data_IF_176158329413
#
_entry.id   IF_176158329413
#
_cell.length_a   1.000
_cell.length_b   1.000
_cell.length_c   1.000
_cell.angle_alpha   90.00
_cell.angle_beta   90.00
_cell.angle_gamma   90.00
#
_symmetry.space_group_name_H-M   'P 1'
#
loop_
_entity.id
_entity.type
_entity.pdbx_description
1 polymer ?
#
# COMPACT_ATOMS: atom_id res chain seq x y z
N UNK A 1 16.33 -14.14 -13.96
CA UNK A 1 16.13 -13.90 -12.43
C UNK A 1 17.02 -12.42 -12.24
N UNK A 2 18.27 -11.84 -12.44
CA UNK A 2 18.59 -10.58 -12.12
C UNK A 2 18.15 -9.24 -12.12
N UNK A 3 17.52 -9.50 -13.35
CA UNK A 3 16.86 -8.06 -13.39
C UNK A 3 15.44 -8.16 -12.46
N UNK A 4 14.76 -8.86 -12.21
CA UNK A 4 13.98 -8.88 -11.54
C UNK A 4 13.96 -9.08 -10.01
N UNK A 5 15.08 -9.53 -9.15
CA UNK A 5 15.76 -8.98 -7.78
C UNK A 5 15.53 -7.90 -7.76
N UNK A 6 17.25 -6.91 -8.81
CA UNK A 6 16.81 -5.79 -8.73
C UNK A 6 15.36 -4.86 -8.91
N UNK A 7 14.44 -5.28 -9.66
CA UNK A 7 13.19 -4.12 -9.95
C UNK A 7 12.28 -4.45 -8.34
N UNK A 8 12.44 -5.57 -7.84
CA UNK A 8 11.85 -6.04 -6.53
C UNK A 8 12.64 -5.33 -5.23
N UNK A 9 13.67 -5.26 -5.34
CA UNK A 9 14.57 -4.69 -4.35
C UNK A 9 14.49 -2.92 -4.60
N UNK A 10 14.43 -2.15 -5.50
CA UNK A 10 14.00 -0.90 -5.67
C UNK A 10 12.60 -1.18 -5.28
N UNK A 11 11.72 -1.68 -5.66
CA UNK A 11 9.67 -1.25 -4.65
C UNK A 11 10.63 -1.70 -3.18
N UNK A 12 11.17 -2.41 -2.67
CA UNK A 12 11.03 -2.94 -1.43
C UNK A 12 11.98 -1.72 -0.89
N UNK A 13 12.79 -0.91 -1.66
CA UNK A 13 13.50 0.26 -1.03
C UNK A 13 12.66 1.44 -0.43
N UNK A 14 11.75 1.63 -1.39
CA UNK A 14 10.57 2.68 -0.53
C UNK A 14 10.15 2.88 1.16
N UNK A 15 9.73 0.49 1.15
CA UNK A 15 9.47 0.54 2.29
C UNK A 15 10.12 0.90 3.42
N UNK A 16 11.55 -0.02 2.95
CA UNK A 16 13.24 0.98 4.08
C UNK A 16 12.79 2.47 4.43
N UNK A 17 12.69 3.19 3.49
CA UNK A 17 12.55 4.75 3.78
C UNK A 17 11.22 4.69 4.69
N UNK A 18 10.41 4.64 4.73
CA UNK A 18 9.06 4.46 5.58
C UNK A 18 9.57 3.87 6.56
N UNK A 19 10.27 2.58 7.16
CA UNK A 19 10.63 2.51 8.28
C UNK A 19 11.77 3.39 8.61
N UNK A 20 12.08 3.46 8.05
CA UNK A 20 13.76 4.70 8.41
C UNK A 20 12.78 5.80 8.81
N UNK A 21 11.85 6.45 8.51
CA UNK A 21 11.31 7.11 9.20
C UNK A 21 10.56 7.28 10.27
N UNK A 22 10.14 6.54 10.67
CA UNK A 22 9.40 6.15 12.02
C UNK A 22 10.53 5.93 13.32
N UNK A 23 11.34 5.05 12.37
CA UNK A 23 12.46 4.51 13.67
C UNK A 23 13.49 6.17 14.06
N UNK A 24 13.99 7.09 12.67
CA UNK A 24 14.70 8.26 13.23
C UNK A 24 13.89 9.39 13.74
N UNK A 25 12.90 9.27 13.00
CA UNK A 25 12.57 10.93 12.89
C UNK A 25 11.64 10.87 13.84
N UNK A 26 10.54 10.25 14.49
CA UNK A 26 9.40 9.59 15.45
C UNK A 26 9.94 9.15 16.29
N UNK A 27 11.52 8.42 16.48
CA UNK A 27 11.80 8.05 17.84
C UNK A 27 10.52 6.75 18.43
N UNK A 28 10.18 5.95 16.98
CA UNK A 28 8.88 5.21 17.01
C UNK A 28 9.38 4.62 16.29
N UNK A 29 9.33 3.07 16.81
CA UNK A 29 9.80 1.49 16.33
C UNK A 29 8.03 1.00 15.95
N UNK A 30 7.85 1.45 14.82
CA UNK A 30 6.37 1.59 14.15
C UNK A 30 6.63 0.53 13.24
N UNK A 31 6.42 -0.72 12.91
CA UNK A 31 6.41 -1.78 12.22
C UNK A 31 5.05 -1.67 11.33
N UNK A 32 3.91 -0.81 11.48
CA UNK A 32 2.62 -0.54 10.91
C UNK A 32 3.01 -0.18 9.27
N UNK A 33 4.14 0.53 8.89
CA UNK A 33 4.81 0.61 7.55
C UNK A 33 5.15 -0.27 6.96
N UNK A 34 4.94 -1.60 7.35
CA UNK A 34 5.10 -3.12 6.54
C UNK A 34 3.97 -3.52 6.49
N UNK A 35 3.04 -2.99 6.97
CA UNK A 35 1.53 -3.83 6.63
C UNK A 35 0.93 -2.85 6.37
N UNK A 36 1.12 -1.38 6.02
CA UNK A 36 0.41 -0.63 5.70
C UNK A 36 0.79 -0.58 4.08
N UNK A 37 2.13 -0.51 3.73
CA UNK A 37 2.40 -0.52 2.01
C UNK A 37 1.90 -1.41 1.28
N UNK A 38 1.79 -3.25 1.48
CA UNK A 38 0.66 -3.65 1.07
C UNK A 38 -1.20 -3.96 0.72
N UNK A 39 -1.16 -3.39 2.18
CA UNK A 39 -2.71 -2.96 1.75
C UNK A 39 -3.04 -1.98 0.87
N UNK A 40 -2.14 -0.45 0.98
CA UNK A 40 -2.30 0.37 -0.29
C UNK A 40 -2.63 -0.54 -1.69
N UNK A 41 -1.79 -0.95 -1.85
CA UNK A 41 -1.50 -2.48 -3.10
C UNK A 41 -2.75 -2.93 -3.27
N UNK A 42 -3.48 -3.72 -2.13
CA UNK A 42 -4.58 -4.11 -2.21
C UNK A 42 -5.71 -3.18 -2.89
N UNK A 43 -5.74 -2.68 -1.98
CA UNK A 43 -7.18 -1.57 -2.07
C UNK A 43 -6.69 -0.96 -3.44
N UNK A 44 -5.75 -0.69 -4.12
CA UNK A 44 -5.62 -0.22 -5.28
C UNK A 44 -6.00 -1.13 -6.62
N UNK A 45 -5.62 -2.47 -6.46
CA UNK A 45 -5.33 -3.55 -7.23
C UNK A 45 -7.20 -3.67 -7.52
N UNK A 46 -7.61 -4.32 -6.32
CA UNK A 46 -9.36 -4.14 -6.23
C UNK A 46 -10.10 -3.01 -6.61
N UNK A 47 -9.94 -2.26 -6.35
CA UNK A 47 -10.53 -1.13 -7.13
C UNK A 47 -10.25 -0.97 -8.45
N UNK A 48 -9.27 -1.04 -9.08
CA UNK A 48 -8.72 -1.23 -10.69
C UNK A 48 -9.61 -2.51 -11.48
N UNK A 49 -9.85 -3.34 -10.31
CA UNK A 49 -10.46 -4.78 -11.56
C UNK A 49 -12.25 -4.43 -10.75
N UNK A 50 -12.78 -3.49 -10.02
CA UNK A 50 -13.96 -3.13 -10.04
C UNK A 50 -14.38 -2.35 -11.20
N UNK A 51 -13.42 -1.71 -11.71
CA UNK A 51 -13.68 -0.71 -13.13
C UNK A 51 -13.56 0.10 -12.55
N UNK A 52 -12.94 0.77 -11.31
CA UNK A 52 -12.63 2.27 -10.86
C UNK A 52 -11.37 3.12 -12.09
N UNK A 53 -11.58 4.06 -12.11
CA UNK A 53 -10.60 4.72 -12.73
C UNK A 53 -9.15 4.46 -11.90
N UNK A 54 -7.94 4.13 -12.59
CA UNK A 54 -6.29 4.07 -11.88
C UNK A 54 -6.24 5.36 -10.87
N UNK A 55 -6.47 6.64 -11.34
CA UNK A 55 -6.43 7.77 -10.22
C UNK A 55 -7.44 7.62 -9.26
N UNK A 56 -7.93 6.85 -8.88
CA UNK A 56 -9.17 7.27 -8.16
C UNK A 56 -8.92 6.16 -7.24
N UNK A 57 -8.52 5.00 -7.96
CA UNK A 57 -8.31 3.75 -6.84
C UNK A 57 -6.72 3.87 -6.47
N UNK A 58 -5.69 5.07 -7.22
CA UNK A 58 -4.62 5.31 -6.31
C UNK A 58 -4.88 5.60 -5.36
N UNK A 59 -6.09 6.82 -4.97
CA UNK A 59 -6.13 7.77 -3.70
C UNK A 59 -6.68 7.09 -2.98
N UNK A 60 -7.71 6.31 -3.32
CA UNK A 60 -8.54 5.37 -2.14
C UNK A 60 -7.31 4.22 -1.72
N UNK A 61 -6.09 3.82 -2.20
CA UNK A 61 -5.21 3.04 -1.86
C UNK A 61 -4.14 4.31 -0.59
N UNK A 62 -4.25 5.23 -1.02
CA UNK A 62 -3.69 6.32 -0.33
C UNK A 62 -4.25 6.37 1.03
N UNK A 63 -5.82 6.56 0.82
CA UNK A 63 -6.73 6.55 2.01
C UNK A 63 -6.23 5.20 2.91
N UNK A 64 -6.73 4.30 2.88
CA UNK A 64 -6.34 3.10 3.06
C UNK A 64 -5.27 3.14 4.00
N UNK A 65 -4.23 3.72 3.72
CA UNK A 65 -2.73 3.23 4.41
C UNK A 65 -2.67 4.80 5.42
N UNK A 66 -3.07 5.78 4.85
CA UNK A 66 -3.66 6.42 6.09
C UNK A 66 -4.64 6.21 7.37
N UNK A 67 -5.42 5.27 6.82
CA UNK A 67 -6.51 4.77 7.94
C UNK A 67 -5.74 3.94 8.99
N UNK A 68 -4.53 3.27 8.65
CA UNK A 68 -3.93 1.93 8.93
C UNK A 68 -2.69 2.64 9.87
N UNK A 69 -1.98 3.78 9.41
CA UNK A 69 -1.82 4.96 10.32
C UNK A 69 -1.98 5.44 11.62
N UNK A 70 -3.82 5.58 10.83
CA UNK A 70 -4.58 6.16 12.06
C UNK A 70 -4.81 5.44 12.90
N UNK A 71 -5.14 3.98 12.91
CA UNK A 71 -5.89 2.83 13.76
C UNK A 71 -4.51 2.91 14.71
N UNK A 72 -3.12 2.53 14.38
CA UNK A 72 -1.68 2.67 15.28
C UNK A 72 -1.58 3.75 16.45
N UNK A 73 -1.78 5.00 15.76
CA UNK A 73 -1.69 6.57 16.96
C UNK A 73 -2.72 5.96 17.84
N UNK A 74 -4.20 5.86 17.27
CA UNK A 74 -5.09 5.93 18.30
C UNK A 74 -4.87 4.79 19.51
N UNK A 75 -4.52 3.55 19.06
CA UNK A 75 -3.86 2.24 20.01
C UNK A 75 -2.72 3.03 20.80
N UNK A 76 -1.93 3.42 20.23
CA UNK A 76 -1.10 3.95 21.26
C UNK A 76 -1.22 5.10 22.27
N UNK A 77 -2.23 5.99 21.54
CA UNK A 77 -2.70 7.40 22.51
C UNK A 77 -3.94 7.02 23.21
N UNK A 78 -5.13 6.10 22.61
CA UNK A 78 -6.19 5.78 23.51
C UNK A 78 -6.11 4.41 24.14
N UNK A 79 -5.17 3.68 23.76
CA UNK A 79 -4.76 2.30 24.43
C UNK A 79 -4.02 2.35 25.38
N UNK A 80 -3.28 3.10 25.33
CA UNK A 80 -1.81 2.94 25.81
C UNK A 80 -1.08 1.51 26.07
N UNK A 81 -1.32 1.19 25.24
CA UNK A 81 -0.35 -0.24 24.54
C UNK A 81 1.50 0.55 24.57
N UNK A 82 2.21 -0.42 24.64
CA UNK A 82 3.24 0.29 24.60
C UNK A 82 3.45 -0.02 22.78
N UNK A 83 4.08 1.07 22.22
CA UNK A 83 4.50 1.22 20.37
C UNK A 83 5.00 -0.22 20.06
N UNK A 84 5.47 -0.74 20.49
CA UNK A 84 6.15 -2.11 19.72
C UNK A 84 4.87 -2.75 19.26
N UNK A 85 4.54 -3.10 20.67
CA UNK A 85 2.99 -3.96 20.46
C UNK A 85 2.06 -3.67 19.76
N UNK A 86 1.67 -2.12 19.77
CA UNK A 86 0.72 -1.47 18.83
C UNK A 86 1.14 -1.79 16.63
N UNK A 87 2.18 -1.80 17.07
CA UNK A 87 2.70 -2.09 15.38
C UNK A 87 3.07 -3.24 15.08
N UNK A 88 2.99 -4.32 15.71
CA UNK A 88 3.06 -5.29 15.56
C UNK A 88 1.46 -6.14 15.52
N UNK A 89 0.84 -5.90 16.67
CA UNK A 89 -0.89 -6.30 16.12
C UNK A 89 -1.39 -5.15 14.95
N UNK A 90 -1.20 -4.50 14.51
CA UNK A 90 -1.72 -3.55 13.55
C UNK A 90 -1.20 -4.23 12.17
N UNK A 91 0.29 -4.65 12.41
CA UNK A 91 0.89 -5.19 11.30
C UNK A 91 0.49 -6.50 11.04
N UNK A 92 -0.46 -7.22 11.75
CA UNK A 92 -0.99 -8.60 11.59
C UNK A 92 -2.22 -8.47 11.27
N UNK A 93 -2.70 -7.54 12.03
CA UNK A 93 -4.28 -7.29 11.08
C UNK A 93 -4.49 -6.83 10.09
N UNK A 94 -3.74 -6.19 9.48
CA UNK A 94 -3.75 -5.30 8.20
C UNK A 94 -2.87 -6.74 7.06
N UNK A 95 -2.29 -7.75 7.17
CA UNK A 95 -2.23 -9.00 6.72
C UNK A 95 -3.30 -9.80 6.65
N UNK A 96 -4.22 -9.49 7.57
CA UNK A 96 -5.50 -10.25 7.42
C UNK A 96 -6.95 -9.68 6.51
N UNK A 97 -6.88 -7.89 6.66
CA UNK A 97 -7.35 -7.32 5.95
C UNK A 97 -7.50 -6.80 4.50
N UNK A 98 -5.96 -7.05 4.00
CA UNK A 98 -5.83 -7.13 2.95
C UNK A 98 -6.02 -8.41 2.02
N UNK A 99 -6.05 -9.35 2.86
CA UNK A 99 -6.73 -10.64 2.21
C UNK A 99 -8.42 -10.69 1.99
N UNK A 100 -8.70 -10.00 2.99
CA UNK A 100 -10.27 -10.19 3.06
C UNK A 100 -10.80 -8.79 1.84
N UNK A 101 -9.92 -8.38 1.73
CA UNK A 101 -10.34 -6.96 0.70
C UNK A 101 -10.32 -7.57 -0.69
N UNK A 102 -8.53 -8.59 -0.97
CA UNK A 102 -8.55 -8.92 -2.46
C UNK A 102 -9.42 -10.16 -2.66
N UNK A 103 -10.18 -10.73 -1.46
CA UNK A 103 -10.44 -12.17 -1.59
C UNK A 103 -10.32 -13.28 -2.42
N UNK A 104 -9.04 -13.37 -2.77
CA UNK A 104 -7.67 -13.94 -3.58
C UNK A 104 -6.24 -13.39 -3.11
N UNK A 105 -5.38 -14.91 -3.14
CA UNK A 105 -3.99 -14.03 -2.54
C UNK A 105 -3.50 -13.71 -3.67
N UNK A 106 -3.87 -13.85 -5.12
CA UNK A 106 -3.16 -13.53 -6.21
C UNK A 106 -4.15 -12.61 -6.99
N UNK A 107 -4.45 -11.69 -7.55
CA UNK A 107 -5.26 -10.50 -8.71
C UNK A 107 -4.21 -10.12 -9.31
N UNK A 108 -4.16 -10.51 -10.41
CA UNK A 108 -3.93 -10.67 -11.74
C UNK A 108 -4.12 -9.25 -12.46
N UNK A 109 -3.50 -8.58 -12.42
CA UNK A 109 -3.57 -7.60 -13.59
C UNK A 109 -3.25 -7.41 -15.17
N UNK A 110 -3.23 -8.75 -16.15
CA UNK A 110 -3.43 -9.37 -16.93
C UNK A 110 -4.83 -8.78 -17.86
N UNK A 111 -4.81 -7.57 -18.53
CA UNK A 111 -5.23 -7.20 -19.77
C UNK A 111 -6.35 -5.97 -18.64
N UNK A 112 -6.05 -5.89 -17.95
CA UNK A 112 -6.46 -4.28 -16.58
C UNK A 112 -6.26 -2.76 -17.08
N UNK A 113 -7.14 -2.23 -17.46
CA UNK A 113 -6.76 -1.21 -17.67
C UNK A 113 -6.03 0.08 -16.68
N UNK A 114 -4.09 0.25 -17.34
CA UNK A 114 -3.55 1.01 -16.48
C UNK A 114 -3.23 2.85 -16.58
N UNK A 115 -2.73 2.93 -15.89
CA UNK A 115 -2.42 4.27 -16.04
C UNK A 115 -1.69 4.80 -16.83
N UNK A 116 -0.76 3.97 -17.17
CA UNK A 116 -0.23 4.02 -18.72
C UNK A 116 -0.96 3.73 -19.94
N UNK A 117 -2.11 2.74 -20.13
CA UNK A 117 -2.45 2.48 -20.71
C UNK A 117 -3.65 3.89 -21.43
N UNK A 118 -4.02 4.61 -20.11
CA UNK A 118 -5.10 6.13 -20.44
C UNK A 118 -3.99 6.96 -20.57
N UNK A 119 -2.69 6.97 -20.34
CA UNK A 119 -1.87 8.09 -21.07
C UNK A 119 -1.76 7.80 -22.10
N UNK A 120 -1.15 6.74 -22.50
CA UNK A 120 -1.35 6.14 -23.82
C UNK A 120 -2.33 6.17 -25.37
N UNK A 121 -3.88 6.34 -24.35
CA UNK A 121 -5.09 6.54 -25.44
C UNK A 121 -4.98 7.80 -25.28
N UNK A 122 -4.94 8.65 -24.22
CA UNK A 122 -5.04 10.32 -24.39
C UNK A 122 -3.42 10.84 -25.27
N UNK A 123 -2.39 10.23 -25.02
CA UNK A 123 -1.15 10.94 -26.09
C UNK A 123 -1.59 10.86 -27.90
N UNK A 124 -2.40 9.40 -27.93
CA UNK A 124 -2.65 9.21 -29.26
C UNK A 124 -3.70 10.04 -29.91
N UNK A 125 -4.79 10.26 -28.93
CA UNK A 125 -5.55 11.48 -29.49
C UNK A 125 -5.05 13.06 -29.73
N UNK A 126 -3.85 13.31 -29.56
CA UNK A 126 -3.55 14.66 -29.62
C UNK A 126 -2.65 14.44 -31.06
N UNK A 127 -2.63 13.13 -31.63
CA UNK A 127 -1.53 13.41 -32.52
C UNK A 127 -2.46 12.99 -33.99
N UNK A 128 -3.48 13.80 -34.18
CA UNK A 128 -4.21 13.89 -35.13
C UNK A 128 -4.93 15.84 -35.77
#
# INVERSE_FOLDING_TARGET
MIISSIGQGLLWSVLGLGIFMTYRILNFPDMTTEGSFPLGGAVCVTAIINGIPPIVATLLGVLAGMCAGLVTALLYTKGKIPVILSGILVMSALNSVMLFVMQSPNLSLLNQSSVLGVFYKYRVTYKL
#
